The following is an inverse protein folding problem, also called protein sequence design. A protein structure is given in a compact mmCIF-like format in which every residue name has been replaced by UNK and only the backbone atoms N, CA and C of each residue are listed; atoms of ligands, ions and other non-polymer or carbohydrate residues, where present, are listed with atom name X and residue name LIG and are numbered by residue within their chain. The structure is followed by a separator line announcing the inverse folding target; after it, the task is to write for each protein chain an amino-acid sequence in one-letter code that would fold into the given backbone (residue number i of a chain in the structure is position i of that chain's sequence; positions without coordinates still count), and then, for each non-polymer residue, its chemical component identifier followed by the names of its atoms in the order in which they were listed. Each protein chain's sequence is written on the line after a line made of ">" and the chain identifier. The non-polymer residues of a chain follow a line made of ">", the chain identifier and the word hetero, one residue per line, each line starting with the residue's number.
data_IF_465592414085
#
_entry.id   IF_465592414085
#
_cell.length_a   1.000
_cell.length_b   1.000
_cell.length_c   1.000
_cell.angle_alpha   90.00
_cell.angle_beta   90.00
_cell.angle_gamma   90.00
#
_symmetry.space_group_name_H-M   'P 1'
#
loop_
_entity.id
_entity.type
_entity.pdbx_description
1 polymer ?
#
# COMPACT_ATOMS: atom_id res chain seq x y z
N UNK A 1 -13.26 11.28 3.25
CA UNK A 1 -11.91 10.61 3.22
C UNK A 1 -11.39 10.86 4.48
N UNK A 2 -11.22 9.67 5.10
CA UNK A 2 -10.80 9.51 6.68
C UNK A 2 -9.14 10.23 6.41
N UNK A 3 -9.39 11.00 7.84
CA UNK A 3 -8.00 11.84 8.11
C UNK A 3 -6.97 11.03 8.38
N UNK A 4 -6.35 10.20 7.79
CA UNK A 4 -4.94 9.32 7.72
C UNK A 4 -4.10 10.23 8.66
N UNK A 5 -4.27 10.29 9.54
CA UNK A 5 -3.29 10.42 10.90
C UNK A 5 -2.39 9.37 11.36
N UNK A 6 -1.54 10.25 11.90
CA UNK A 6 -0.35 8.87 12.28
C UNK A 6 -0.80 7.66 13.07
N UNK A 7 -1.22 8.16 14.19
CA UNK A 7 -2.14 7.25 15.04
C UNK A 7 -2.66 6.22 14.68
N UNK A 8 -3.86 6.66 13.29
CA UNK A 8 -4.54 6.06 12.63
C UNK A 8 -3.95 4.85 11.89
N UNK A 9 -2.67 4.97 11.34
CA UNK A 9 -1.59 4.42 10.39
C UNK A 9 -0.92 3.59 11.33
N UNK A 10 -0.18 3.74 12.49
CA UNK A 10 0.66 3.24 13.54
C UNK A 10 -0.37 2.18 13.99
N UNK A 11 -1.90 1.96 14.40
CA UNK A 11 -2.61 0.83 14.79
C UNK A 11 -2.71 -0.23 13.55
N UNK A 12 -2.95 0.35 12.64
CA UNK A 12 -3.15 -0.17 11.39
C UNK A 12 -1.38 -1.32 10.96
N UNK A 13 -0.53 -0.43 11.27
CA UNK A 13 0.77 -1.38 10.68
C UNK A 13 1.16 -2.37 12.35
N UNK A 14 0.68 -1.92 13.51
CA UNK A 14 0.82 -3.05 14.79
C UNK A 14 -0.27 -3.93 14.47
N UNK A 15 -1.43 -3.84 14.21
CA UNK A 15 -2.36 -4.72 13.56
C UNK A 15 -2.09 -5.50 12.26
N UNK A 16 -0.91 -5.22 11.54
CA UNK A 16 -0.50 -5.60 10.34
C UNK A 16 0.50 -6.99 10.60
N UNK A 17 0.60 -8.35 10.44
CA UNK A 17 1.64 -9.02 10.61
C UNK A 17 2.08 -9.12 9.11
N UNK A 18 3.31 -8.61 8.87
CA UNK A 18 4.00 -8.23 7.52
C UNK A 18 4.45 -9.51 7.33
N UNK A 19 5.04 -10.48 8.12
CA UNK A 19 5.73 -11.69 7.67
C UNK A 19 4.35 -12.76 6.89
N UNK A 20 3.36 -12.73 7.57
CA UNK A 20 2.05 -13.60 7.04
C UNK A 20 1.91 -12.82 5.75
N UNK A 21 2.00 -11.43 5.72
CA UNK A 21 1.13 -11.04 4.43
C UNK A 21 2.45 -11.07 3.41
N UNK A 22 3.61 -10.98 3.28
CA UNK A 22 4.78 -11.19 2.73
C UNK A 22 4.96 -13.04 2.19
N UNK A 23 4.53 -13.83 3.51
CA UNK A 23 3.91 -15.18 2.76
C UNK A 23 3.14 -15.21 1.56
N UNK A 24 2.31 -14.39 2.14
CA UNK A 24 0.98 -15.14 1.15
C UNK A 24 0.93 -14.02 -0.05
N UNK A 25 1.93 -13.18 -0.44
CA UNK A 25 2.41 -12.47 -0.98
C UNK A 25 2.79 -13.65 -2.00
N UNK A 26 4.09 -14.29 -1.45
CA UNK A 26 5.26 -15.36 -2.15
C UNK A 26 4.70 -16.24 -3.13
N UNK A 27 3.81 -17.03 -2.19
CA UNK A 27 2.43 -18.19 -2.08
C UNK A 27 1.30 -18.01 -3.66
N UNK A 28 1.11 -17.13 -3.29
CA UNK A 28 0.02 -16.23 -4.48
C UNK A 28 0.83 -16.09 -5.95
N UNK A 29 1.61 -15.71 -5.83
CA UNK A 29 3.11 -14.93 -7.06
C UNK A 29 3.71 -16.06 -7.44
N UNK A 30 3.56 -17.63 -6.78
CA UNK A 30 3.50 -18.86 -7.81
C UNK A 30 2.87 -19.83 -8.02
N UNK A 31 1.72 -18.69 -8.16
CA UNK A 31 0.41 -19.95 -8.29
C UNK A 31 -0.28 -19.38 -9.40
N UNK A 32 -0.19 -18.01 -9.47
CA UNK A 32 -1.60 -17.97 -10.27
C UNK A 32 -0.65 -16.92 -11.40
N UNK A 33 -0.37 -17.30 -12.32
CA UNK A 33 0.31 -17.11 -13.76
C UNK A 33 -0.34 -15.14 -14.12
N UNK A 34 0.29 -14.54 -14.28
CA UNK A 34 0.35 -12.98 -14.78
C UNK A 34 -0.96 -12.46 -14.78
N UNK A 35 -1.85 -13.15 -14.94
CA UNK A 35 -3.47 -12.23 -15.11
C UNK A 35 -4.28 -12.55 -13.75
N UNK A 36 -4.26 -12.97 -12.62
CA UNK A 36 -4.63 -12.61 -11.99
C UNK A 36 -3.95 -11.28 -10.69
N UNK A 37 -3.08 -10.74 -11.34
CA UNK A 37 -2.63 -9.40 -10.57
C UNK A 37 -3.71 -8.41 -10.11
N UNK A 38 -4.67 -8.07 -10.43
CA UNK A 38 -5.73 -7.17 -9.95
C UNK A 38 -5.98 -7.16 -8.48
N UNK A 39 -6.73 -8.31 -8.22
CA UNK A 39 -7.29 -8.37 -6.76
C UNK A 39 -6.02 -8.87 -6.02
N UNK A 40 -5.04 -9.72 -5.92
CA UNK A 40 -4.43 -9.99 -4.77
C UNK A 40 -3.33 -8.78 -4.54
N UNK A 41 -3.04 -7.20 -5.96
CA UNK A 41 -2.71 -6.21 -5.42
C UNK A 41 -3.07 -5.25 -4.99
N UNK A 42 -4.70 -4.86 -5.11
CA UNK A 42 -5.87 -4.62 -4.17
C UNK A 42 -6.20 -5.27 -3.09
N UNK A 43 -5.82 -6.26 -2.78
CA UNK A 43 -5.59 -6.57 -1.01
C UNK A 43 -5.00 -6.22 0.28
N UNK A 44 -3.14 -6.16 -0.69
CA UNK A 44 -2.06 -5.81 -0.57
C UNK A 44 -2.25 -4.04 -0.03
N UNK A 45 -2.64 -3.43 -1.31
CA UNK A 45 -2.79 -1.96 -1.35
C UNK A 45 -3.63 -1.60 -0.17
N UNK A 46 -5.37 -2.47 0.39
CA UNK A 46 -5.93 -1.91 0.69
C UNK A 46 -5.15 -1.45 2.62
N UNK A 47 -4.26 -2.71 2.87
CA UNK A 47 -3.62 -2.93 3.88
C UNK A 47 -2.57 -1.84 4.29
N UNK A 48 -1.94 -1.58 2.91
CA UNK A 48 -0.50 -1.00 3.53
C UNK A 48 -0.86 0.95 2.73
N UNK A 49 -1.74 0.93 1.53
CA UNK A 49 -2.16 1.86 0.81
C UNK A 49 -2.55 3.24 1.77
N UNK A 50 -2.56 3.31 2.59
CA UNK A 50 -3.15 4.36 4.15
C UNK A 50 -1.45 4.72 4.01
N UNK A 51 -0.40 3.92 4.76
CA UNK A 51 0.88 4.41 4.98
C UNK A 51 1.73 4.53 3.83
N UNK A 52 1.32 4.34 2.92
CA UNK A 52 1.94 5.09 1.39
C UNK A 52 1.34 6.82 1.57
N UNK A 53 0.38 6.99 1.56
CA UNK A 53 -0.22 7.87 1.61
C UNK A 53 0.00 8.98 2.66
N UNK A 54 0.15 8.11 3.94
CA UNK A 54 1.18 9.29 5.21
C UNK A 54 2.52 9.40 4.45
N UNK A 55 3.31 8.59 4.07
CA UNK A 55 4.81 8.86 3.30
C UNK A 55 4.96 9.95 2.52
N UNK A 56 3.88 10.11 1.73
CA UNK A 56 3.52 10.82 0.59
C UNK A 56 3.55 12.76 1.05
N UNK A 57 2.49 12.52 2.68
CA UNK A 57 2.76 14.06 2.63
C UNK A 57 3.97 14.23 4.00
N UNK A 58 5.17 13.58 3.79
CA UNK A 58 6.02 14.14 4.86
C UNK A 58 6.39 15.25 4.64
N UNK A 59 6.55 16.29 4.91
CA UNK A 59 7.53 17.26 4.64
C UNK A 59 8.22 17.16 4.36
N UNK A 60 9.29 16.23 4.86
CA UNK A 60 11.01 16.68 4.47
C UNK A 60 11.01 15.42 2.92
N UNK A 61 10.23 15.38 2.25
CA UNK A 61 9.87 14.04 1.21
C UNK A 61 10.51 15.57 0.01
N UNK A 62 11.97 14.56 -0.91
CA UNK A 62 11.57 15.35 -1.84
C UNK A 62 10.81 15.83 -2.84
N UNK A 63 10.72 16.99 -3.44
CA UNK A 63 9.55 16.87 -4.66
C UNK A 63 8.86 15.87 -5.65
N UNK A 64 10.79 14.98 -6.13
CA UNK A 64 10.40 14.09 -7.63
C UNK A 64 10.05 12.85 -6.29
N UNK A 65 10.14 12.75 -5.36
CA UNK A 65 9.98 11.73 -4.59
C UNK A 65 8.21 11.65 -4.00
N UNK A 66 7.58 12.97 -3.90
CA UNK A 66 6.48 13.02 -3.23
C UNK A 66 5.73 12.94 -4.57
N UNK A 67 6.21 13.74 -5.94
CA UNK A 67 5.32 13.19 -7.33
C UNK A 67 5.06 11.33 -7.35
N UNK A 68 6.14 10.73 -7.40
CA UNK A 68 6.38 9.27 -7.47
C UNK A 68 5.81 8.02 -6.61
N UNK A 69 5.24 8.91 -5.66
CA UNK A 69 4.45 8.65 -4.49
C UNK A 69 2.89 8.72 -4.26
N UNK A 70 2.63 9.84 -5.77
CA UNK A 70 0.93 10.56 -5.86
C UNK A 70 1.01 9.26 -7.27
N UNK A 71 1.48 9.19 -8.03
CA UNK A 71 1.57 8.99 -9.24
C UNK A 71 0.99 7.25 -8.58
N UNK A 72 1.83 6.63 -7.66
CA UNK A 72 1.72 5.35 -7.35
C UNK A 72 0.17 5.01 -6.27
N UNK A 73 0.09 6.57 -5.72
CA UNK A 73 -1.49 5.98 -4.78
C UNK A 73 -2.24 6.09 -5.83
N UNK A 74 -2.13 7.12 -6.87
CA UNK A 74 -3.41 7.28 -8.09
C UNK A 74 -3.71 6.11 -9.01
N UNK A 75 -2.72 5.58 -8.91
CA UNK A 75 -2.63 4.40 -9.70
C UNK A 75 -3.22 3.50 -9.27
N UNK A 76 -2.67 2.97 -7.85
CA UNK A 76 -3.69 2.14 -7.10
C UNK A 76 -4.98 2.21 -6.90
N UNK A 77 -4.96 3.39 -6.37
CA UNK A 77 -6.26 3.84 -6.29
C UNK A 77 -7.24 3.89 -7.25
N UNK A 78 -6.79 4.14 -8.67
CA UNK A 78 -7.95 3.74 -9.75
C UNK A 78 -8.21 2.16 -10.50
N UNK A 79 -6.95 1.23 -9.46
CA UNK A 79 -6.69 -0.26 -10.18
C UNK A 79 -7.60 -1.30 -8.91
N UNK A 80 -8.63 -0.60 -7.64
CA UNK A 80 -8.54 -1.13 -6.02
C UNK A 80 -10.06 -0.83 -6.26
#
# INVERSE_FOLDING_TARGET
>A
MAELNFESVNAQIEALDLDQLEKSVSQRANAVGVAAIPTFICEVWSKIGGIIKLIAKFPFLPPKWRKALELLIKTMDSLC
#
